data_IF_674491446752
#
_entry.id   IF_674491446752
#
_cell.length_a   1.000
_cell.length_b   1.000
_cell.length_c   1.000
_cell.angle_alpha   90.00
_cell.angle_beta   90.00
_cell.angle_gamma   90.00
#
_symmetry.space_group_name_H-M   'P 1'
#
loop_
_entity.id
_entity.type
_entity.pdbx_description
1 polymer ?
#
# COMPACT_ATOMS: atom_id res chain seq x y z
N UNK A 1 -20.73 -6.10 7.25
CA UNK A 1 -19.56 -6.24 6.25
C UNK A 1 -18.25 -4.82 6.96
N UNK A 2 -16.85 -5.69 6.78
CA UNK A 2 -15.70 -4.93 7.45
C UNK A 2 -14.30 -5.17 6.09
N UNK A 3 -13.69 -4.33 5.59
CA UNK A 3 -13.20 -4.23 4.52
C UNK A 3 -11.92 -3.31 5.39
N UNK A 4 -10.78 -3.74 5.54
CA UNK A 4 -9.76 -3.16 5.81
C UNK A 4 -9.18 -2.14 4.83
N UNK A 5 -8.44 -0.47 4.95
CA UNK A 5 -7.83 0.05 4.27
C UNK A 5 -6.45 -0.09 5.12
N UNK A 6 -5.78 -0.17 4.34
CA UNK A 6 -3.77 -0.57 4.98
C UNK A 6 -3.39 1.21 4.03
N UNK A 7 -2.44 1.60 5.46
CA UNK A 7 -1.71 2.73 5.14
C UNK A 7 -0.65 2.32 3.90
N UNK A 8 -0.45 3.29 3.19
CA UNK A 8 0.67 2.28 2.54
C UNK A 8 0.97 4.25 1.58
N UNK A 9 2.26 4.59 1.31
CA UNK A 9 2.77 5.88 1.33
C UNK A 9 3.76 6.40 0.36
N UNK A 10 3.71 5.21 -0.90
CA UNK A 10 4.71 4.90 -2.13
C UNK A 10 5.47 3.74 -1.26
N UNK A 11 6.47 3.40 -2.18
CA UNK A 11 7.47 2.07 -2.36
C UNK A 11 8.20 2.03 -0.61
N UNK A 12 8.97 1.15 -0.83
CA UNK A 12 9.36 0.88 0.37
C UNK A 12 10.23 2.19 0.89
N UNK A 13 10.59 2.81 0.59
CA UNK A 13 11.63 4.55 0.97
C UNK A 13 10.32 5.03 1.75
N UNK A 14 9.33 5.80 1.44
CA UNK A 14 8.66 6.86 1.31
C UNK A 14 7.51 6.19 2.66
N UNK A 15 7.36 4.79 2.42
CA UNK A 15 6.45 4.60 3.56
C UNK A 15 7.10 3.85 4.61
N UNK A 16 8.62 3.48 4.62
CA UNK A 16 9.46 3.21 5.84
C UNK A 16 9.85 4.75 6.87
N UNK A 17 9.98 5.99 5.69
CA UNK A 17 10.35 7.03 5.95
C UNK A 17 9.58 7.60 6.87
N UNK A 18 8.30 7.90 6.42
CA UNK A 18 7.12 7.98 7.26
C UNK A 18 6.23 7.29 8.57
N UNK A 19 6.21 5.94 8.21
CA UNK A 19 5.39 4.67 9.13
C UNK A 19 6.34 4.34 9.78
N UNK A 20 8.20 3.94 9.43
CA UNK A 20 8.74 3.15 10.38
C UNK A 20 9.53 2.33 9.50
N UNK A 21 10.97 1.67 10.09
CA UNK A 21 12.00 0.93 9.27
C UNK A 21 10.64 -0.52 9.15
N UNK A 22 9.92 -0.94 7.58
CA UNK A 22 10.13 -2.29 7.99
C UNK A 22 8.46 -2.22 8.09
N UNK A 23 7.84 -1.37 7.62
CA UNK A 23 6.29 -1.07 7.71
C UNK A 23 5.99 -1.53 6.23
N UNK A 24 6.33 -1.24 5.19
CA UNK A 24 6.42 -1.13 4.33
C UNK A 24 6.59 -3.33 3.64
N UNK A 25 7.30 -3.70 4.19
CA UNK A 25 7.18 -5.12 4.07
C UNK A 25 6.24 -5.82 4.84
N UNK A 26 5.95 -5.49 6.19
CA UNK A 26 5.12 -6.13 6.88
C UNK A 26 3.57 -5.68 6.41
N UNK A 27 3.18 -4.75 5.57
CA UNK A 27 1.98 -4.20 4.47
C UNK A 27 2.14 -5.29 3.38
N UNK A 28 2.68 -5.58 2.39
CA UNK A 28 2.86 -6.38 1.99
C UNK A 28 2.66 -8.07 1.96
N UNK A 29 3.19 -7.84 3.01
CA UNK A 29 2.55 -9.35 3.93
C UNK A 29 1.40 -9.64 4.37
N UNK A 30 0.64 -8.78 4.98
CA UNK A 30 -0.83 -8.72 4.77
C UNK A 30 -1.31 -8.54 4.26
N UNK A 31 -1.14 -7.91 3.15
CA UNK A 31 -1.96 -7.48 1.88
C UNK A 31 -1.71 -9.09 0.97
N UNK A 32 -0.69 -9.52 1.14
CA UNK A 32 -0.62 -10.95 0.41
C UNK A 32 -1.80 -12.04 1.13
N UNK A 33 -1.59 -11.91 2.46
CA UNK A 33 -2.51 -13.22 3.19
C UNK A 33 -4.14 -12.30 2.71
N UNK A 34 -4.34 -11.41 2.91
CA UNK A 34 -5.94 -11.32 2.41
C UNK A 34 -6.10 -11.03 0.98
N UNK A 35 -5.36 -11.18 0.19
CA UNK A 35 -5.42 -11.69 -1.48
C UNK A 35 -5.87 -13.08 -1.49
N UNK A 36 -4.79 -13.85 -0.80
CA UNK A 36 -4.60 -15.40 -0.91
C UNK A 36 -6.16 -15.74 -0.03
N UNK A 37 -6.84 -15.46 0.97
CA UNK A 37 -7.87 -15.23 1.56
C UNK A 37 -9.00 -15.44 0.40
N UNK A 38 -9.20 -14.33 -0.70
CA UNK A 38 -9.86 -14.21 -1.14
C UNK A 38 -10.89 -12.61 -0.36
N UNK A 39 -10.34 -12.14 0.45
CA UNK A 39 -10.80 -11.20 1.24
C UNK A 39 -10.62 -9.57 0.55
N UNK A 40 -11.68 -8.65 0.54
CA UNK A 40 -11.41 -7.31 0.07
C UNK A 40 -11.06 -6.31 1.35
N UNK A 41 -9.90 -5.56 0.65
CA UNK A 41 -8.77 -4.47 1.33
C UNK A 41 -8.67 -3.31 0.27
N UNK A 42 -8.73 -2.33 0.81
CA UNK A 42 -8.21 -1.01 -0.28
C UNK A 42 -6.64 -0.51 0.79
N UNK A 43 -5.92 0.66 -0.42
CA UNK A 43 -5.24 0.88 0.25
C UNK A 43 -5.08 2.52 0.48
N UNK A 44 -4.38 3.12 1.95
CA UNK A 44 -4.50 4.78 1.93
C UNK A 44 -3.59 5.05 1.68
N UNK A 45 -3.50 6.02 1.02
CA UNK A 45 -2.23 7.00 1.03
C UNK A 45 -2.78 8.43 1.23
N UNK A 46 -1.78 8.76 1.71
CA UNK A 46 -1.46 10.44 2.54
C UNK A 46 -0.72 11.25 1.26
N UNK A 47 -0.95 12.24 0.26
CA UNK A 47 -0.20 12.99 -0.23
C UNK A 47 0.54 13.64 0.34
N UNK A 48 1.98 13.65 0.10
CA UNK A 48 2.77 14.73 0.38
C UNK A 48 4.22 15.26 -0.81
N UNK A 49 4.42 16.37 -0.10
CA UNK A 49 5.53 17.00 -1.78
C UNK A 49 6.74 15.97 -1.90
N UNK A 50 6.88 14.64 -0.80
CA UNK A 50 7.80 13.82 -0.91
C UNK A 50 7.57 12.40 -1.46
N UNK A 51 6.46 12.01 -1.90
CA UNK A 51 5.98 11.18 -2.61
C UNK A 51 4.90 11.39 -3.38
N UNK A 52 4.28 12.50 -3.41
CA UNK A 52 3.39 12.80 -4.41
C UNK A 52 3.18 12.17 -6.20
N UNK A 53 4.87 12.42 -6.90
CA UNK A 53 4.99 11.96 -7.88
C UNK A 53 4.60 10.54 -8.26
N UNK A 54 5.47 9.56 -6.80
CA UNK A 54 5.01 7.96 -6.81
C UNK A 54 3.61 7.87 -6.49
N UNK A 55 2.69 8.00 -5.62
CA UNK A 55 1.53 7.70 -5.07
C UNK A 55 0.42 8.13 -6.71
N UNK A 56 1.06 9.17 -7.50
CA UNK A 56 0.25 9.18 -8.78
C UNK A 56 0.74 8.24 -9.89
N UNK A 57 1.66 7.60 -9.78
CA UNK A 57 2.39 7.24 -10.71
C UNK A 57 1.41 5.91 -11.17
N UNK A 58 1.84 5.49 -13.01
CA UNK A 58 1.12 4.60 -13.29
C UNK A 58 1.32 3.49 -12.52
N UNK A 59 2.86 3.17 -12.30
CA UNK A 59 3.26 2.13 -11.88
C UNK A 59 3.03 1.71 -10.34
N UNK A 60 2.73 2.91 -9.19
CA UNK A 60 2.29 3.01 -8.02
C UNK A 60 1.00 1.98 -8.10
N UNK A 61 0.14 2.71 -8.83
CA UNK A 61 -1.39 1.96 -9.10
C UNK A 61 -1.64 0.72 -9.72
N UNK A 62 -0.73 0.16 -10.83
CA UNK A 62 -0.17 -1.27 -11.19
C UNK A 62 0.34 -1.75 -9.93
N UNK A 63 1.02 -1.58 -9.18
CA UNK A 63 1.35 -2.36 -8.19
C UNK A 63 0.39 -2.83 -7.16
N UNK A 64 -0.13 -1.52 -6.62
CA UNK A 64 -1.73 -1.80 -5.82
C UNK A 64 -2.60 -2.34 -6.85
N UNK A 65 -3.16 -2.41 -7.53
CA UNK A 65 -3.99 -3.82 -8.50
C UNK A 65 -3.64 -5.48 -8.57
N UNK A 66 -2.21 -5.47 -8.62
CA UNK A 66 -1.19 -6.73 -8.90
C UNK A 66 -0.77 -7.15 -7.30
N UNK A 67 -1.10 -6.35 -5.74
CA UNK A 67 -1.11 -7.07 -4.52
C UNK A 67 -2.45 -6.92 -4.37
N UNK A 68 -3.55 -6.79 -5.28
CA UNK A 68 -4.72 -7.58 -5.08
C UNK A 68 -5.65 -6.38 -4.46
N UNK A 69 -5.51 -4.75 -4.18
CA UNK A 69 -5.68 -3.57 -3.34
C UNK A 69 -7.41 -3.97 -4.91
N UNK A 70 -8.46 -3.30 -3.83
CA UNK A 70 -9.73 -3.34 -4.59
C UNK A 70 -10.20 -1.21 -4.69
#
# INVERSE_FOLDING_TARGET
NFVPAISLEGFQQATDSRRGRGTFKAVQRAMKILKERKLLFGNSCCYTRANAEVIGSEEYFDFMIESGAK
#
